data_IF_669144249060
#
_entry.id   IF_669144249060
#
_cell.length_a   1.000
_cell.length_b   1.000
_cell.length_c   1.000
_cell.angle_alpha   90.00
_cell.angle_beta   90.00
_cell.angle_gamma   90.00
#
_symmetry.space_group_name_H-M   'P 1'
#
loop_
_entity.id
_entity.type
_entity.pdbx_description
1 polymer ?
#
# COMPACT_ATOMS: atom_id res chain seq x y z
N UNK A 1 24.62 -0.80 -10.10
CA UNK A 1 24.00 -1.12 -8.19
C UNK A 1 23.18 -2.49 -8.10
N UNK A 2 23.19 -3.44 -7.06
CA UNK A 2 22.82 -4.80 -6.76
C UNK A 2 21.01 -4.02 -6.73
N UNK A 3 20.13 -4.38 -7.49
CA UNK A 3 18.88 -3.93 -7.44
C UNK A 3 18.51 -4.71 -6.34
N UNK A 4 19.08 -5.96 -5.54
CA UNK A 4 18.34 -6.47 -5.11
C UNK A 4 18.05 -6.37 -3.92
N UNK A 5 16.87 -6.49 -2.98
CA UNK A 5 16.26 -5.58 -1.89
C UNK A 5 16.86 -6.12 -0.56
N UNK A 6 17.31 -4.88 0.24
CA UNK A 6 17.81 -5.44 1.31
C UNK A 6 17.56 -6.63 2.08
N UNK A 7 16.13 -6.89 2.16
CA UNK A 7 15.80 -8.04 2.73
C UNK A 7 16.42 -9.57 1.92
N UNK A 8 16.23 -9.57 0.80
CA UNK A 8 17.03 -10.49 0.03
C UNK A 8 18.18 -10.45 -0.07
N UNK A 9 19.07 -9.72 -0.13
CA UNK A 9 20.12 -9.58 0.59
C UNK A 9 21.31 -10.09 1.84
N UNK A 10 20.32 -9.99 2.77
CA UNK A 10 20.32 -10.22 4.02
C UNK A 10 19.55 -11.65 4.60
N UNK A 11 18.76 -12.44 3.65
CA UNK A 11 18.16 -13.44 3.74
C UNK A 11 17.96 -14.18 2.44
N UNK A 12 19.02 -14.48 1.72
CA UNK A 12 18.88 -14.77 0.22
C UNK A 12 17.80 -16.02 0.18
N UNK A 13 17.59 -17.13 1.25
CA UNK A 13 16.49 -18.04 0.69
C UNK A 13 14.99 -17.54 0.83
N UNK A 14 15.37 -16.16 0.77
CA UNK A 14 13.34 -15.62 0.88
C UNK A 14 12.96 -15.41 -0.60
N UNK A 15 14.45 -15.28 -1.70
CA UNK A 15 14.03 -14.98 -2.80
C UNK A 15 13.18 -15.90 -3.88
N UNK A 16 13.18 -17.10 -2.97
CA UNK A 16 12.79 -18.19 -4.15
C UNK A 16 10.90 -18.14 -3.59
N UNK A 17 11.26 -18.30 -2.11
CA UNK A 17 9.75 -18.42 -1.15
C UNK A 17 8.59 -17.09 -1.18
N UNK A 18 9.15 -15.90 -1.76
CA UNK A 18 8.45 -14.09 -1.41
C UNK A 18 8.52 -13.97 -3.00
N UNK A 19 7.36 -14.48 -3.85
CA UNK A 19 7.34 -13.65 -4.61
C UNK A 19 7.48 -12.34 -4.91
N UNK A 20 7.46 -11.57 -5.69
CA UNK A 20 8.00 -9.83 -5.43
C UNK A 20 7.63 -9.23 -7.25
N UNK A 21 6.63 -8.30 -6.52
CA UNK A 21 6.36 -7.57 -8.07
C UNK A 21 7.31 -5.96 -7.67
N UNK A 22 8.45 -5.95 -7.86
CA UNK A 22 8.67 -4.28 -7.94
C UNK A 22 8.10 -2.92 -8.78
N UNK A 23 7.35 -2.49 -7.53
CA UNK A 23 6.46 -1.15 -7.47
C UNK A 23 7.58 0.50 -7.25
N UNK A 24 8.51 -0.07 -6.20
CA UNK A 24 9.28 0.92 -4.84
C UNK A 24 10.64 1.35 -6.12
N UNK A 25 11.19 2.58 -6.35
CA UNK A 25 12.19 2.57 -7.25
C UNK A 25 13.65 2.22 -6.40
N UNK A 26 13.17 2.21 -5.35
CA UNK A 26 14.35 2.30 -4.41
C UNK A 26 14.18 2.29 -2.74
N UNK A 27 15.29 2.34 -1.76
CA UNK A 27 15.39 3.03 -0.50
C UNK A 27 14.86 4.61 -0.52
N UNK A 28 13.84 4.87 0.68
CA UNK A 28 13.75 6.31 0.55
C UNK A 28 14.09 6.97 1.52
N UNK A 29 14.18 8.44 1.50
CA UNK A 29 15.43 8.98 2.28
C UNK A 29 14.92 8.90 3.81
N UNK A 30 16.83 8.85 4.35
CA UNK A 30 16.79 9.30 5.84
C UNK A 30 17.28 10.73 6.33
N UNK A 31 16.63 11.48 6.60
CA UNK A 31 16.67 12.89 6.91
C UNK A 31 16.88 13.32 8.42
N UNK A 32 17.74 14.43 8.84
CA UNK A 32 17.20 15.04 10.17
C UNK A 32 16.15 15.69 10.27
N UNK A 33 14.72 15.40 11.17
CA UNK A 33 13.85 16.50 11.16
C UNK A 33 13.94 17.78 12.41
N UNK A 34 13.52 18.60 12.10
CA UNK A 34 13.63 19.73 12.96
C UNK A 34 12.60 20.10 13.86
N UNK A 35 12.21 18.95 15.11
CA UNK A 35 11.25 19.34 15.92
C UNK A 35 11.57 19.82 16.84
N UNK A 36 11.09 20.66 17.78
CA UNK A 36 11.60 21.93 18.62
C UNK A 36 11.22 20.99 19.92
N UNK A 37 12.29 21.08 20.81
CA UNK A 37 12.63 20.24 22.02
C UNK A 37 13.11 18.70 21.69
N UNK A 38 13.52 18.17 20.59
CA UNK A 38 13.82 16.77 20.25
C UNK A 38 15.48 16.76 19.91
N UNK A 39 16.09 16.49 20.63
CA UNK A 39 17.79 16.44 20.03
C UNK A 39 18.04 15.40 18.90
N UNK A 40 18.96 15.43 18.19
CA UNK A 40 18.50 14.45 17.02
C UNK A 40 17.45 13.31 16.79
N UNK A 41 16.36 13.99 15.92
CA UNK A 41 15.34 13.31 15.46
C UNK A 41 15.41 13.13 14.44
N UNK A 42 15.48 11.67 13.72
CA UNK A 42 15.41 11.78 12.17
C UNK A 42 14.19 10.93 11.64
N UNK A 43 13.64 11.61 10.43
CA UNK A 43 12.83 10.77 9.83
C UNK A 43 13.21 9.74 8.22
N UNK A 44 12.33 8.43 8.09
CA UNK A 44 12.08 7.74 7.26
C UNK A 44 11.65 8.51 6.04
N UNK A 45 11.16 8.93 5.07
CA UNK A 45 10.59 9.40 4.24
C UNK A 45 9.69 8.56 3.06
N UNK A 46 8.83 7.84 4.43
CA UNK A 46 8.50 6.75 3.12
C UNK A 46 6.97 7.27 2.42
N UNK A 47 6.31 8.65 2.42
CA UNK A 47 5.38 9.23 1.98
C UNK A 47 6.44 9.41 0.17
N UNK A 48 7.52 9.09 0.13
CA UNK A 48 8.10 9.43 -1.72
C UNK A 48 8.72 7.51 -1.52
N UNK A 49 7.74 6.68 -1.38
CA UNK A 49 7.86 5.20 -1.48
C UNK A 49 7.86 5.14 -2.89
N UNK A 50 7.33 5.25 -3.38
CA UNK A 50 7.02 5.19 -4.65
C UNK A 50 5.82 6.11 -5.52
N UNK A 51 6.14 6.61 -7.12
CA UNK A 51 5.79 7.98 -7.38
C UNK A 51 3.72 7.57 -7.72
N UNK A 52 3.65 6.36 -7.90
CA UNK A 52 2.57 6.29 -7.98
C UNK A 52 1.34 6.78 -6.86
N UNK A 53 1.94 5.97 -5.35
CA UNK A 53 1.42 6.26 -4.56
C UNK A 53 2.13 6.42 -3.14
N UNK A 54 2.61 7.23 -1.91
CA UNK A 54 3.07 6.85 -1.24
C UNK A 54 2.99 6.37 0.25
N UNK A 55 4.00 6.06 1.24
CA UNK A 55 3.54 5.69 2.29
C UNK A 55 4.24 4.02 2.63
N UNK A 56 3.67 3.61 3.18
CA UNK A 56 4.43 2.63 4.02
C UNK A 56 3.43 1.15 3.11
N UNK A 57 2.17 1.58 3.08
CA UNK A 57 1.64 0.31 2.28
C UNK A 57 2.42 -0.42 1.26
N UNK A 58 2.91 0.93 0.13
CA UNK A 58 3.44 0.21 -0.86
C UNK A 58 4.28 -0.61 -0.86
N UNK A 59 5.37 -0.87 0.26
CA UNK A 59 6.77 -1.74 0.33
C UNK A 59 6.53 -3.44 1.01
N UNK A 60 5.11 -3.20 1.62
CA UNK A 60 4.11 -4.96 1.66
C UNK A 60 3.59 -4.95 0.28
N UNK A 61 2.37 -4.44 -0.26
CA UNK A 61 2.52 -4.40 -1.34
C UNK A 61 2.91 -4.67 -2.95
N UNK A 62 4.08 -4.57 -2.61
CA UNK A 62 4.81 -5.55 -3.50
C UNK A 62 5.14 -6.72 -3.59
N UNK A 63 4.80 -7.52 -2.18
CA UNK A 63 4.78 -8.79 -2.61
C UNK A 63 3.78 -9.56 -2.28
N UNK A 64 2.65 -8.47 -1.79
CA UNK A 64 1.07 -9.10 -2.17
C UNK A 64 0.32 -9.38 -3.42
N UNK A 65 1.00 -8.22 -3.81
CA UNK A 65 1.00 -8.38 -5.65
C UNK A 65 1.89 -9.55 -6.75
N UNK A 66 3.19 -9.27 -5.62
CA UNK A 66 4.03 -10.53 -6.55
C UNK A 66 3.23 -12.05 -6.11
N UNK A 67 2.37 -12.18 -5.29
CA UNK A 67 1.85 -13.53 -4.35
C UNK A 67 1.07 -13.48 -5.29
N UNK A 68 0.21 -12.43 -6.15
CA UNK A 68 -1.34 -12.45 -6.25
C UNK A 68 -0.79 -12.97 -7.93
N UNK A 69 -0.35 -12.22 -8.97
CA UNK A 69 0.24 -12.46 -9.87
C UNK A 69 0.99 -13.55 -9.91
N UNK A 70 1.65 -14.35 -9.43
CA UNK A 70 2.20 -15.59 -9.01
C UNK A 70 0.85 -16.93 -9.07
N UNK A 71 0.24 -16.53 -8.22
CA UNK A 71 -1.36 -17.15 -8.44
C UNK A 71 -1.91 -17.19 -9.29
N UNK A 72 -1.74 -16.10 -10.38
CA UNK A 72 -2.60 -16.18 -11.37
C UNK A 72 -4.03 -15.28 -11.22
N UNK A 73 -4.22 -14.60 -10.06
CA UNK A 73 -5.17 -13.67 -9.36
C UNK A 73 -5.42 -12.37 -10.39
N UNK A 74 -6.79 -12.26 -10.90
CA UNK A 74 -7.27 -11.16 -11.58
C UNK A 74 -7.16 -10.26 -10.68
N UNK A 75 -8.00 -9.96 -9.39
CA UNK A 75 -8.49 -9.04 -8.40
C UNK A 75 -7.97 -9.36 -7.19
N UNK A 76 -7.75 -8.25 -6.41
CA UNK A 76 -7.19 -8.26 -4.96
C UNK A 76 -8.69 -7.62 -4.22
N UNK A 77 -8.69 -8.90 -2.94
CA UNK A 77 -9.92 -7.92 -1.86
C UNK A 77 -9.16 -7.46 -0.91
N UNK A 78 -9.42 -6.43 -0.21
CA UNK A 78 -8.77 -6.05 0.82
C UNK A 78 -9.77 -5.42 1.48
N UNK A 79 -10.29 -4.81 3.08
CA UNK A 79 -11.02 -4.31 4.12
C UNK A 79 -10.01 -2.93 4.61
N UNK A 80 -10.77 -2.31 4.97
CA UNK A 80 -10.48 -0.93 5.56
C UNK A 80 -11.78 -0.18 6.22
N UNK A 81 -11.79 0.43 6.40
CA UNK A 81 -12.32 1.79 7.07
C UNK A 81 -13.19 2.67 6.06
N UNK A 82 -13.89 3.37 5.79
CA UNK A 82 -14.01 4.61 5.19
C UNK A 82 -12.88 5.15 4.31
N UNK A 83 -12.47 5.91 3.38
CA UNK A 83 -11.54 6.83 3.01
C UNK A 83 -10.42 6.00 3.66
N UNK A 84 -9.62 4.70 3.73
CA UNK A 84 -8.55 3.69 4.36
C UNK A 84 -7.58 4.71 2.96
N UNK A 85 -5.63 5.00 3.46
CA UNK A 85 -5.23 5.13 2.80
C UNK A 85 -4.44 3.64 2.21
N UNK A 86 -4.72 2.87 3.15
CA UNK A 86 -4.63 1.01 2.31
C UNK A 86 -5.24 0.52 1.17
N UNK A 87 -6.61 0.99 1.27
CA UNK A 87 -7.49 1.01 -0.16
C UNK A 87 -7.28 1.47 -1.18
N UNK A 88 -6.75 2.74 -1.06
CA UNK A 88 -6.59 3.40 -2.10
C UNK A 88 -4.84 3.02 -2.95
N UNK A 89 -4.14 2.91 -1.28
CA UNK A 89 -3.08 2.73 -2.22
C UNK A 89 -3.16 1.13 -3.12
N UNK A 90 -3.73 -0.10 -2.59
CA UNK A 90 -3.80 -1.04 -3.40
C UNK A 90 -4.71 -1.40 -4.32
N UNK A 91 -5.05 0.01 -4.44
CA UNK A 91 -6.05 -0.02 -5.82
C UNK A 91 -5.44 0.78 -7.15
N UNK A 92 -4.30 1.60 -6.63
CA UNK A 92 -3.56 2.08 -7.58
C UNK A 92 -2.84 1.33 -7.61
N UNK A 93 -1.70 0.68 -7.02
CA UNK A 93 -0.63 -0.39 -6.89
C UNK A 93 -1.00 -1.69 -7.89
N UNK A 94 -2.30 -1.92 -7.32
CA UNK A 94 -3.04 -3.38 -8.09
C UNK A 94 -3.24 -2.74 -9.46
N UNK A 95 -3.69 -2.01 -9.88
CA UNK A 95 -4.09 -1.12 -11.46
C UNK A 95 -2.81 -1.08 -12.09
N UNK A 96 -1.69 -0.57 -11.10
CA UNK A 96 -0.60 -0.17 -12.24
C UNK A 96 0.20 -2.13 -12.54
N UNK A 97 -0.10 -2.63 -11.88
CA UNK A 97 0.23 -4.29 -11.79
C UNK A 97 -0.76 -4.93 -12.79
N UNK A 98 -1.84 -4.64 -13.31
CA UNK A 98 -2.55 -4.95 -14.54
C UNK A 98 -3.98 -6.00 -13.51
N UNK A 99 -4.03 -5.60 -12.22
CA UNK A 99 -5.00 -6.30 -11.41
C UNK A 99 -6.53 -5.62 -11.25
N UNK A 100 -7.38 -5.97 -10.58
CA UNK A 100 -8.64 -5.05 -10.29
C UNK A 100 -8.62 -5.32 -8.72
N UNK A 101 -9.29 -4.47 -7.79
CA UNK A 101 -9.31 -4.60 -6.51
C UNK A 101 -11.01 -4.34 -6.21
N UNK A 102 -11.32 -4.72 -4.63
CA UNK A 102 -12.54 -4.39 -4.40
C UNK A 102 -12.38 -4.31 -3.14
N UNK A 103 -13.03 -3.18 -2.73
CA UNK A 103 -12.64 -3.06 -1.06
C UNK A 103 -13.92 -2.72 -0.34
N UNK A 104 -13.77 -3.51 0.94
CA UNK A 104 -15.07 -3.96 2.02
C UNK A 104 -14.14 -2.90 2.92
N UNK A 105 -15.55 -1.37 2.62
CA UNK A 105 -15.37 -0.70 3.73
C UNK A 105 -16.25 -0.70 4.71
N UNK A 106 -15.84 -0.43 6.33
CA UNK A 106 -16.55 -0.54 7.64
C UNK A 106 -16.66 0.99 8.23
N UNK A 107 -17.35 1.26 8.67
CA UNK A 107 -17.74 2.31 9.61
C UNK A 107 -16.32 3.13 10.18
N UNK A 108 -16.73 4.47 9.71
CA UNK A 108 -15.51 5.77 10.39
C UNK A 108 -15.86 7.07 10.27
N UNK A 109 -15.57 7.75 11.10
CA UNK A 109 -16.02 9.05 11.33
C UNK A 109 -15.91 9.95 9.47
N UNK A 110 -17.06 10.71 9.24
CA UNK A 110 -17.10 10.64 7.57
C UNK A 110 -16.97 12.23 7.64
N UNK A 111 -15.62 12.72 7.33
CA UNK A 111 -15.12 13.55 7.25
C UNK A 111 -14.54 14.41 5.69
N UNK A 112 -14.36 15.12 5.41
CA UNK A 112 -14.27 15.80 4.18
C UNK A 112 -12.76 15.15 3.65
N UNK A 113 -11.93 14.71 4.00
CA UNK A 113 -10.94 13.98 3.61
C UNK A 113 -11.57 12.54 3.24
N UNK A 114 -12.07 11.70 4.38
CA UNK A 114 -12.91 10.69 4.18
C UNK A 114 -13.56 10.71 2.85
N UNK A 115 -14.96 12.04 2.41
CA UNK A 115 -15.48 11.95 1.15
C UNK A 115 -14.33 11.71 -0.31
N UNK A 116 -12.94 12.88 -0.23
CA UNK A 116 -12.35 12.74 -1.10
C UNK A 116 -11.69 11.71 -1.73
N UNK A 117 -11.03 10.54 -0.37
CA UNK A 117 -10.53 9.63 -0.63
C UNK A 117 -11.17 8.47 -1.33
N UNK A 118 -12.60 8.42 -0.79
CA UNK A 118 -13.87 7.53 -1.45
C UNK A 118 -14.33 8.07 -2.82
N UNK A 119 -14.02 9.23 -3.13
CA UNK A 119 -14.30 9.40 -4.84
C UNK A 119 -12.73 9.06 -5.23
N UNK A 120 -11.76 9.37 -4.59
CA UNK A 120 -10.31 8.76 -5.65
C UNK A 120 -10.70 6.92 -5.55
N UNK A 121 -11.08 6.67 -4.39
CA UNK A 121 -11.13 5.26 -4.67
C UNK A 121 -11.60 4.33 -5.61
N UNK A 122 -13.25 5.24 -5.97
CA UNK A 122 -13.53 5.22 -7.01
C UNK A 122 -13.48 5.45 -8.46
N UNK A 123 -12.60 6.94 -8.72
CA UNK A 123 -11.63 7.24 -9.70
C UNK A 123 -10.56 6.16 -10.21
N UNK A 124 -10.17 5.65 -9.79
CA UNK A 124 -9.25 4.67 -9.27
C UNK A 124 -9.63 3.58 -10.30
N UNK A 125 -10.99 2.98 -9.81
CA UNK A 125 -11.66 1.66 -10.49
C UNK A 125 -11.84 0.50 -9.42
N UNK A 126 -11.72 1.22 -8.01
CA UNK A 126 -12.41 0.18 -6.66
C UNK A 126 -13.41 -0.15 -6.61
N UNK A 127 -13.48 -1.16 -7.06
CA UNK A 127 -15.04 -1.55 -7.05
C UNK A 127 -15.06 -1.61 -5.22
N UNK A 128 -16.27 -0.78 -4.79
CA UNK A 128 -16.85 -0.52 -3.08
C UNK A 128 -17.90 -1.08 -2.89
N UNK A 129 -17.64 -2.00 -1.45
CA UNK A 129 -18.53 -2.59 -1.19
C UNK A 129 -18.32 -2.08 0.37
N UNK A 130 -20.14 -1.55 0.95
CA UNK A 130 -19.94 -1.05 2.39
C UNK A 130 -20.36 -2.46 3.48
N UNK A 131 -19.50 -2.81 4.04
CA UNK A 131 -20.05 -3.67 5.30
C UNK A 131 -20.74 -3.61 6.89
N UNK A 132 -20.13 -2.01 6.67
CA UNK A 132 -20.95 -1.76 8.14
C UNK A 132 -20.20 -1.29 9.48
N UNK A 133 -19.65 -2.65 9.62
CA UNK A 133 -18.87 -3.36 10.86
C UNK A 133 -17.86 -4.16 10.43
N UNK A 134 -16.55 -4.22 11.07
CA UNK A 134 -15.51 -5.18 10.83
C UNK A 134 -16.27 -6.95 10.63
N UNK A 135 -17.38 -7.02 11.19
CA UNK A 135 -18.37 -8.12 11.39
C UNK A 135 -18.85 -8.35 10.04
N UNK A 136 -19.62 -7.52 9.72
CA UNK A 136 -20.20 -7.32 8.25
C UNK A 136 -19.33 -7.01 7.10
N UNK A 137 -17.95 -7.24 7.26
CA UNK A 137 -16.73 -7.52 6.13
C UNK A 137 -16.00 -8.53 6.31
N UNK A 138 -16.48 -9.54 6.88
CA UNK A 138 -16.18 -10.95 7.03
C UNK A 138 -16.62 -11.70 6.24
#
# INVERSE_FOLDING_TARGET
MDASLALFRRHPGLRERLPHHPLLPGPTPVAPFPLAGAADLWIKRDEHSTPIYGGNKPRKLEFLIGHALARGSRRLLTTGGLGTNHGLATTLLARAAGLETTLVLVDQPVTDAVREQLRLDQGAGARLRYGGSVAGAA
#
